data_IF_855412645339
#
_entry.id   IF_855412645339
#
_cell.length_a   1.000
_cell.length_b   1.000
_cell.length_c   1.000
_cell.angle_alpha   90.00
_cell.angle_beta   90.00
_cell.angle_gamma   90.00
#
_symmetry.space_group_name_H-M   'P 1'
#
loop_
_entity.id
_entity.type
_entity.pdbx_description
1 polymer ?
#
# COMPACT_ATOMS: atom_id res chain seq x y z
N UNK A 1 -17.66 46.71 -1.05
CA UNK A 1 -18.56 45.80 -1.64
C UNK A 1 -18.92 44.44 -2.44
N UNK A 2 -18.74 45.40 -3.68
CA UNK A 2 -18.78 44.07 -5.13
C UNK A 2 -17.33 43.64 -5.30
N UNK A 3 -16.45 44.43 -4.88
CA UNK A 3 -14.62 44.47 -5.17
C UNK A 3 -14.38 43.17 -3.92
N UNK A 4 -14.78 43.05 -2.82
CA UNK A 4 -15.00 42.33 -1.86
C UNK A 4 -15.05 41.12 -2.03
N UNK A 5 -16.87 40.92 -2.92
CA UNK A 5 -17.83 39.50 -3.16
C UNK A 5 -16.23 39.55 -4.09
N UNK A 6 -16.24 39.59 -5.14
CA UNK A 6 -15.15 39.62 -6.16
C UNK A 6 -14.15 38.58 -5.81
N UNK A 7 -13.42 39.26 -4.82
CA UNK A 7 -11.96 38.53 -4.17
C UNK A 7 -12.25 37.50 -3.49
N UNK A 8 -14.00 37.40 -2.60
CA UNK A 8 -14.25 36.18 -2.05
C UNK A 8 -14.26 35.29 -3.28
N UNK A 9 -14.76 35.33 -4.42
CA UNK A 9 -15.20 34.39 -4.84
C UNK A 9 -13.76 33.66 -5.57
N UNK A 10 -13.06 34.50 -6.35
CA UNK A 10 -11.24 34.18 -6.38
C UNK A 10 -10.85 33.59 -5.55
N UNK A 11 -10.84 34.18 -4.25
CA UNK A 11 -9.96 33.26 -3.11
C UNK A 11 -10.71 31.64 -2.93
N UNK A 12 -12.04 31.95 -3.08
CA UNK A 12 -12.50 29.96 -3.07
C UNK A 12 -12.34 29.24 -3.95
N UNK A 13 -12.45 29.95 -5.25
CA UNK A 13 -12.08 29.26 -6.53
C UNK A 13 -10.70 28.39 -6.60
N UNK A 14 -9.24 29.27 -6.18
CA UNK A 14 -8.03 28.80 -5.78
C UNK A 14 -8.15 27.85 -4.82
N UNK A 15 -8.90 28.06 -3.72
CA UNK A 15 -9.00 26.60 -2.61
C UNK A 15 -9.51 25.84 -3.28
N UNK A 16 -10.61 25.61 -4.09
CA UNK A 16 -11.32 24.05 -4.41
C UNK A 16 -10.58 23.52 -5.66
N UNK A 17 -9.02 24.96 -6.43
CA UNK A 17 -8.52 23.86 -7.09
C UNK A 17 -7.31 23.37 -6.52
N UNK A 18 -7.01 23.82 -5.18
CA UNK A 18 -6.03 23.18 -4.14
C UNK A 18 -7.03 21.43 -3.55
N UNK A 19 -7.83 22.04 -3.22
CA UNK A 19 -8.68 21.02 -2.66
C UNK A 19 -8.81 19.54 -3.54
N UNK A 20 -8.97 20.34 -5.22
CA UNK A 20 -9.15 19.10 -5.99
C UNK A 20 -7.65 18.44 -6.35
N UNK A 21 -6.18 19.23 -6.06
CA UNK A 21 -5.38 18.36 -6.63
C UNK A 21 -4.65 17.74 -5.11
N UNK A 22 -5.32 18.27 -4.37
CA UNK A 22 -4.91 17.52 -2.85
C UNK A 22 -5.63 16.10 -3.07
N UNK A 23 -6.72 16.29 -3.37
CA UNK A 23 -7.68 14.82 -3.46
C UNK A 23 -7.30 14.02 -4.07
N UNK A 24 -6.78 14.50 -5.65
CA UNK A 24 -5.91 13.54 -6.74
C UNK A 24 -4.93 12.84 -6.07
N UNK A 25 -4.33 13.82 -5.29
CA UNK A 25 -3.00 12.66 -4.71
C UNK A 25 -3.09 12.10 -3.45
N UNK A 26 -4.40 12.13 -3.03
CA UNK A 26 -4.38 11.64 -1.76
C UNK A 26 -5.22 10.16 -2.17
N UNK A 27 -6.28 10.09 -3.38
CA UNK A 27 -6.68 9.10 -4.38
C UNK A 27 -5.39 7.95 -4.40
N UNK A 28 -4.44 8.79 -5.52
CA UNK A 28 -3.18 8.10 -6.01
C UNK A 28 -2.48 7.38 -4.69
N UNK A 29 -2.10 7.81 -4.17
CA UNK A 29 -1.35 7.31 -2.75
C UNK A 29 -1.83 6.62 -1.70
N UNK A 30 -3.26 6.61 -1.79
CA UNK A 30 -4.16 5.86 -0.91
C UNK A 30 -4.37 3.89 -1.78
N UNK A 31 -4.32 4.30 -3.25
CA UNK A 31 -4.27 3.52 -4.37
C UNK A 31 -2.50 2.42 -3.96
N UNK A 32 -1.48 2.85 -3.83
CA UNK A 32 -0.08 2.72 -3.91
C UNK A 32 -0.58 1.64 -2.34
N UNK A 33 -0.24 2.72 -1.00
CA UNK A 33 -0.53 2.22 -0.30
C UNK A 33 -1.16 0.85 -0.12
N UNK A 34 -2.10 0.75 -0.53
CA UNK A 34 -3.50 0.06 -0.30
C UNK A 34 -2.83 -1.40 -1.30
N UNK A 35 -1.82 -1.53 -2.27
CA UNK A 35 -1.70 -2.32 -2.76
C UNK A 35 -0.58 -2.81 -2.19
N UNK A 36 0.20 -1.61 -1.39
CA UNK A 36 1.69 -2.31 -0.96
C UNK A 36 1.32 -3.25 0.84
N UNK A 37 0.14 -2.29 1.36
CA UNK A 37 -0.37 -2.98 2.50
C UNK A 37 -0.85 -4.26 2.28
N UNK A 38 -1.32 -4.84 1.66
CA UNK A 38 -1.93 -6.31 0.59
C UNK A 38 -0.76 -6.97 0.71
N UNK A 39 0.00 -6.53 -0.23
CA UNK A 39 1.57 -7.08 -0.67
C UNK A 39 2.48 -7.08 0.58
N UNK A 40 2.47 -6.62 1.56
CA UNK A 40 3.32 -7.05 3.02
C UNK A 40 2.91 -7.66 4.16
N UNK A 41 1.15 -7.97 3.61
CA UNK A 41 0.61 -9.25 4.66
C UNK A 41 0.56 -10.84 3.98
N UNK A 42 0.41 -10.60 2.72
CA UNK A 42 -0.23 -11.86 1.75
C UNK A 42 1.06 -12.11 1.03
N UNK A 43 2.74 -11.50 0.89
CA UNK A 43 3.61 -11.81 -0.05
C UNK A 43 4.77 -12.72 1.31
N UNK A 44 4.28 -12.28 2.41
CA UNK A 44 4.95 -13.32 3.42
C UNK A 44 4.21 -14.97 3.93
N UNK A 45 2.95 -14.61 4.01
CA UNK A 45 2.22 -15.61 3.63
C UNK A 45 2.03 -16.93 2.73
N UNK A 46 2.25 -16.66 1.94
CA UNK A 46 2.72 -17.16 0.18
C UNK A 46 3.91 -17.56 0.26
N UNK A 47 4.64 -16.61 0.68
CA UNK A 47 6.31 -17.48 0.85
C UNK A 47 6.37 -18.46 1.94
N UNK A 48 5.71 -18.03 2.74
CA UNK A 48 5.86 -19.40 3.98
C UNK A 48 4.98 -20.63 3.42
N UNK A 49 4.00 -20.52 3.03
CA UNK A 49 3.32 -21.86 2.00
C UNK A 49 4.00 -22.49 1.10
N UNK A 50 4.82 -21.69 0.77
CA UNK A 50 6.16 -21.98 -0.75
C UNK A 50 7.45 -22.70 0.06
N UNK A 51 7.86 -21.75 1.44
CA UNK A 51 9.04 -22.44 1.87
C UNK A 51 9.24 -23.26 3.25
N UNK A 52 7.88 -23.97 3.77
CA UNK A 52 7.78 -24.81 4.45
C UNK A 52 7.93 -25.76 3.99
N UNK A 53 7.81 -26.11 2.49
CA UNK A 53 7.59 -28.00 2.49
C UNK A 53 8.82 -28.31 2.17
N UNK A 54 9.52 -26.81 1.49
CA UNK A 54 11.14 -27.09 1.18
C UNK A 54 11.79 -27.34 2.36
N UNK A 55 11.45 -26.34 3.13
CA UNK A 55 12.23 -26.68 4.78
C UNK A 55 12.51 -28.18 5.31
N UNK A 56 11.09 -28.59 5.88
CA UNK A 56 10.91 -29.85 6.00
C UNK A 56 11.28 -30.82 4.88
N UNK A 57 11.31 -31.06 3.73
CA UNK A 57 12.01 -32.18 2.98
C UNK A 57 13.31 -32.14 3.53
N UNK A 58 13.92 -30.69 3.70
CA UNK A 58 15.15 -30.73 3.82
C UNK A 58 15.76 -31.03 5.17
N UNK A 59 15.23 -31.25 6.19
CA UNK A 59 14.84 -31.33 7.51
C UNK A 59 15.13 -32.61 7.64
N UNK A 60 13.92 -33.63 7.04
CA UNK A 60 13.61 -34.87 6.81
C UNK A 60 14.53 -35.62 6.28
N UNK A 61 15.32 -35.16 5.08
CA UNK A 61 16.32 -35.61 4.32
C UNK A 61 18.08 -35.91 5.47
N UNK A 62 18.14 -34.65 6.18
CA UNK A 62 19.12 -34.33 7.14
C UNK A 62 18.82 -35.48 8.05
N UNK A 63 17.93 -35.78 8.64
CA UNK A 63 17.34 -37.09 10.42
C UNK A 63 17.75 -38.17 9.16
N UNK A 64 16.99 -38.64 7.94
CA UNK A 64 17.28 -39.64 7.29
C UNK A 64 18.50 -39.95 7.62
N UNK A 65 19.47 -39.10 6.74
CA UNK A 65 20.39 -39.47 6.62
C UNK A 65 22.09 -39.64 7.87
N UNK A 66 21.16 -39.30 9.15
CA UNK A 66 21.84 -39.46 10.40
C UNK A 66 21.16 -41.06 10.54
N UNK A 67 20.28 -41.28 10.04
CA UNK A 67 19.77 -42.97 10.39
C UNK A 67 18.66 -42.61 11.93
N UNK A 68 18.56 -41.20 12.38
CA UNK A 68 17.07 -41.49 12.84
C UNK A 68 15.47 -41.20 12.41
#
# INVERSE_FOLDING_TARGET
MEQDILEKFKQQDEKLEQIFVSVEKTRKYFLWTMIISIGAVLLPLIGLIAIIPWFLSTMSSAYSGLGL
#
